data_IF_507412965472
#
_entry.id   IF_507412965472
#
_cell.length_a   1.000
_cell.length_b   1.000
_cell.length_c   1.000
_cell.angle_alpha   90.00
_cell.angle_beta   90.00
_cell.angle_gamma   90.00
#
_symmetry.space_group_name_H-M   'P 1'
#
loop_
_entity.id
_entity.type
_entity.pdbx_description
1 polymer ?
#
# COMPACT_ATOMS: atom_id res chain seq x y z
N UNK A 1 -44.97 12.12 -1.13
CA UNK A 1 -44.05 11.19 -0.13
C UNK A 1 -43.44 11.89 0.64
N UNK A 2 -43.06 10.70 1.67
CA UNK A 2 -42.97 11.52 3.03
C UNK A 2 -41.42 12.09 3.36
N UNK A 3 -41.53 13.61 4.06
CA UNK A 3 -39.66 13.96 3.94
C UNK A 3 -39.09 12.90 4.05
N UNK A 4 -37.95 12.93 3.58
CA UNK A 4 -36.51 12.03 4.62
C UNK A 4 -36.57 13.02 5.24
N UNK A 5 -36.24 11.58 7.19
CA UNK A 5 -35.63 12.39 8.35
C UNK A 5 -34.82 13.49 8.29
N UNK A 6 -34.38 14.67 9.06
CA UNK A 6 -32.85 15.14 8.93
C UNK A 6 -31.56 14.40 9.34
N UNK A 7 -31.75 13.18 10.26
CA UNK A 7 -30.39 12.21 10.34
C UNK A 7 -30.48 11.63 9.16
N UNK A 8 -30.53 11.75 7.79
CA UNK A 8 -30.89 11.18 6.82
C UNK A 8 -30.21 12.07 5.60
N UNK A 9 -31.07 13.73 5.59
CA UNK A 9 -30.60 14.28 4.66
C UNK A 9 -29.20 14.81 4.81
N UNK A 10 -28.99 14.99 6.27
CA UNK A 10 -26.92 15.04 6.39
C UNK A 10 -26.69 14.73 5.47
N UNK A 11 -26.37 13.55 4.99
CA UNK A 11 -25.89 12.30 4.35
C UNK A 11 -25.93 12.47 2.84
N UNK A 12 -27.55 12.55 3.03
CA UNK A 12 -28.28 12.85 0.73
C UNK A 12 -27.79 14.20 0.63
N UNK A 13 -25.96 13.91 0.02
CA UNK A 13 -25.55 15.29 -0.89
C UNK A 13 -26.08 14.95 -2.61
N UNK A 14 -25.57 15.73 -3.28
CA UNK A 14 -25.54 15.98 -4.85
C UNK A 14 -24.86 14.36 -5.46
N UNK A 15 -25.57 13.41 -5.99
CA UNK A 15 -25.14 12.30 -6.54
C UNK A 15 -25.50 11.13 -5.36
N UNK A 16 -26.32 11.42 -3.90
CA UNK A 16 -25.91 10.37 -2.84
C UNK A 16 -27.81 9.72 -3.20
N UNK A 17 -27.67 8.74 -3.40
CA UNK A 17 -29.54 8.52 -3.30
C UNK A 17 -29.71 7.93 -1.88
N UNK A 18 -31.29 7.76 -1.34
CA UNK A 18 -31.51 7.08 -0.14
C UNK A 18 -32.57 6.30 -0.23
N UNK A 19 -32.27 5.05 0.04
CA UNK A 19 -33.55 4.15 -0.26
C UNK A 19 -34.52 3.62 1.18
N UNK A 20 -35.66 3.84 1.50
CA UNK A 20 -36.03 3.26 2.83
C UNK A 20 -35.95 1.62 2.85
N UNK A 21 -35.35 1.44 4.26
CA UNK A 21 -34.99 -0.18 4.46
C UNK A 21 -35.92 -0.32 5.59
N UNK A 22 -35.48 -1.68 6.35
CA UNK A 22 -36.54 -2.14 7.73
C UNK A 22 -35.82 -1.39 8.75
N UNK A 23 -34.16 -1.54 8.56
CA UNK A 23 -33.54 -0.92 9.66
C UNK A 23 -32.96 0.67 9.66
N UNK A 24 -33.57 1.07 8.46
CA UNK A 24 -32.65 2.64 8.30
C UNK A 24 -33.05 2.83 7.09
N UNK A 25 -32.56 3.85 6.25
CA UNK A 25 -31.74 4.03 4.87
C UNK A 25 -30.46 3.78 4.29
N UNK A 26 -30.46 2.97 3.15
CA UNK A 26 -29.91 2.80 2.39
C UNK A 26 -29.29 4.09 1.70
N UNK A 27 -28.09 4.08 1.77
CA UNK A 27 -27.00 5.34 0.71
C UNK A 27 -26.50 4.57 -0.23
N UNK A 28 -26.92 5.02 -1.65
CA UNK A 28 -25.82 4.38 -2.55
C UNK A 28 -25.30 6.00 -3.81
N UNK A 29 -24.20 5.53 -3.82
CA UNK A 29 -23.68 6.86 -4.61
C UNK A 29 -24.18 6.49 -5.83
N UNK A 30 -24.40 7.32 -6.98
CA UNK A 30 -24.51 7.05 -8.63
C UNK A 30 -24.94 7.93 -8.82
N UNK A 31 -25.45 7.90 -10.80
CA UNK A 31 -25.73 8.74 -11.78
C UNK A 31 -26.18 8.67 -12.52
N UNK A 32 -27.25 9.02 -13.17
CA UNK A 32 -28.08 9.04 -14.11
C UNK A 32 -27.59 9.46 -15.62
N UNK A 33 -27.34 7.95 -16.13
CA UNK A 33 -27.22 8.35 -17.34
C UNK A 33 -28.78 8.33 -18.67
N UNK A 34 -28.15 8.74 -19.35
CA UNK A 34 -29.60 8.77 -21.02
C UNK A 34 -29.09 7.50 -21.72
N UNK A 35 -29.52 6.15 -21.32
CA UNK A 35 -29.83 5.05 -21.95
C UNK A 35 -30.48 5.34 -23.85
N UNK A 36 -29.90 4.67 -25.21
CA UNK A 36 -30.78 4.69 -25.98
C UNK A 36 -31.81 3.61 -25.77
N UNK A 37 -33.05 4.24 -26.54
CA UNK A 37 -34.47 3.36 -26.77
C UNK A 37 -35.01 3.81 -24.95
N UNK A 38 -35.06 4.45 -24.43
CA UNK A 38 -35.19 4.46 -22.97
C UNK A 38 -35.90 6.32 -22.84
N UNK A 39 -37.27 5.97 -22.40
CA UNK A 39 -37.88 7.63 -22.21
C UNK A 39 -37.53 8.29 -21.61
N UNK A 40 -36.66 7.86 -20.31
CA UNK A 40 -36.36 8.54 -19.28
C UNK A 40 -34.45 8.19 -18.91
N UNK A 41 -33.70 9.04 -18.47
CA UNK A 41 -32.70 8.39 -17.93
C UNK A 41 -32.50 7.71 -16.78
N UNK A 42 -31.58 6.36 -17.06
CA UNK A 42 -31.63 5.72 -15.83
C UNK A 42 -30.20 5.59 -14.72
N UNK A 43 -30.94 5.14 -13.83
CA UNK A 43 -30.11 5.53 -12.86
C UNK A 43 -28.80 4.78 -12.55
N UNK A 44 -27.84 4.63 -12.48
CA UNK A 44 -26.55 3.84 -12.03
C UNK A 44 -26.12 3.62 -10.91
N UNK A 45 -26.26 2.19 -9.97
CA UNK A 45 -25.67 2.72 -8.98
C UNK A 45 -24.17 2.48 -8.69
N UNK A 46 -23.13 3.52 -8.70
CA UNK A 46 -21.55 3.60 -8.93
C UNK A 46 -21.27 2.89 -7.17
N UNK A 47 -21.71 2.72 -6.12
CA UNK A 47 -21.51 2.38 -5.25
C UNK A 47 -22.21 2.36 -3.94
N UNK A 48 -22.51 1.50 -2.76
CA UNK A 48 -23.36 1.08 -2.14
C UNK A 48 -22.46 2.27 -0.65
N UNK A 49 -23.01 3.01 -0.36
CA UNK A 49 -22.36 3.59 0.93
C UNK A 49 -22.46 3.27 2.00
N UNK A 50 -23.26 2.24 2.31
CA UNK A 50 -24.08 1.53 3.89
C UNK A 50 -25.15 2.15 4.23
N UNK A 51 -25.89 2.14 5.55
CA UNK A 51 -26.93 2.33 6.05
C UNK A 51 -26.92 4.00 6.68
N UNK A 52 -28.05 4.48 6.86
CA UNK A 52 -27.94 5.29 8.02
C UNK A 52 -28.98 5.03 9.05
N UNK A 53 -28.95 5.05 10.28
CA UNK A 53 -29.45 4.95 11.11
C UNK A 53 -29.90 6.24 11.98
N UNK A 54 -31.15 6.21 12.84
CA UNK A 54 -31.37 7.24 13.62
C UNK A 54 -30.30 7.45 15.03
N UNK A 55 -30.02 6.18 14.82
CA UNK A 55 -28.82 6.20 16.67
C UNK A 55 -27.69 6.38 16.21
N UNK A 56 -27.49 5.18 15.52
CA UNK A 56 -25.55 5.34 15.02
C UNK A 56 -24.86 6.28 13.55
N UNK A 57 -26.06 6.78 12.94
CA UNK A 57 -25.67 7.77 11.60
C UNK A 57 -25.50 6.91 10.66
N UNK A 58 -24.43 7.18 9.93
CA UNK A 58 -24.50 6.10 8.70
C UNK A 58 -22.79 5.41 8.83
N UNK A 59 -23.70 4.05 9.06
CA UNK A 59 -22.67 2.26 9.19
C UNK A 59 -22.10 2.31 7.56
N UNK A 60 -20.82 2.51 7.23
CA UNK A 60 -20.58 2.64 6.07
C UNK A 60 -20.33 1.22 5.41
N UNK A 61 -20.46 0.62 4.58
CA UNK A 61 -20.87 -0.48 3.88
C UNK A 61 -19.27 -1.02 4.14
N UNK A 62 -19.00 -2.28 4.69
CA UNK A 62 -18.16 -2.91 4.57
C UNK A 62 -18.07 -4.45 3.37
N UNK A 63 -17.52 -4.02 2.17
CA UNK A 63 -17.73 -4.60 1.35
C UNK A 63 -17.26 -6.18 1.49
N UNK A 64 -17.57 -7.31 1.08
CA UNK A 64 -16.99 -8.55 1.49
C UNK A 64 -15.63 -8.40 0.95
N UNK A 65 -14.35 -9.26 1.78
CA UNK A 65 -13.04 -9.37 1.24
C UNK A 65 -13.69 -10.34 0.30
N UNK A 66 -12.73 -10.06 -0.81
CA UNK A 66 -12.86 -10.81 -2.28
C UNK A 66 -11.57 -11.89 -2.15
N UNK A 67 -11.54 -13.83 -2.37
CA UNK A 67 -10.75 -13.91 -2.21
C UNK A 67 -9.54 -13.66 -3.37
N UNK A 68 -8.04 -14.11 -3.87
CA UNK A 68 -7.28 -13.41 -4.24
C UNK A 68 -6.23 -12.21 -3.31
N UNK A 69 -6.29 -12.63 -1.92
CA UNK A 69 -5.69 -11.22 -1.16
C UNK A 69 -4.22 -11.87 -1.48
N UNK A 70 -3.29 -10.40 -1.70
CA UNK A 70 -1.94 -10.80 -1.73
C UNK A 70 -0.99 -9.72 -0.70
N UNK A 71 -0.27 -10.28 0.25
CA UNK A 71 0.11 -9.84 1.08
C UNK A 71 1.82 -9.63 0.66
N UNK A 72 2.63 -8.54 0.97
CA UNK A 72 4.05 -8.34 0.61
C UNK A 72 4.56 -7.49 1.83
N UNK A 73 5.33 -7.78 2.56
CA UNK A 73 6.42 -7.47 3.15
C UNK A 73 6.73 -5.85 2.95
N UNK A 74 6.43 -4.81 3.44
CA UNK A 74 6.59 -3.15 2.78
C UNK A 74 7.42 -2.82 3.98
N UNK A 75 7.43 -2.46 4.66
CA UNK A 75 8.20 -1.03 5.72
C UNK A 75 9.17 -0.95 5.27
N UNK A 76 10.17 -2.29 5.71
CA UNK A 76 11.67 -2.61 5.33
C UNK A 76 11.99 -2.16 3.69
N UNK A 77 10.94 -3.01 2.84
CA UNK A 77 11.53 -2.51 1.43
C UNK A 77 11.65 -1.16 1.14
N UNK A 78 10.64 -0.59 1.62
CA UNK A 78 10.48 1.15 1.45
C UNK A 78 11.47 1.58 1.81
N UNK A 79 11.66 1.87 3.08
CA UNK A 79 13.00 2.46 3.84
C UNK A 79 14.13 2.03 3.36
N UNK A 80 14.34 1.18 2.84
CA UNK A 80 15.33 0.57 2.08
C UNK A 80 15.49 1.55 0.25
N UNK A 81 14.73 1.46 0.12
CA UNK A 81 14.32 2.13 -1.25
C UNK A 81 14.49 3.64 -1.34
N UNK A 82 13.76 4.13 -0.52
CA UNK A 82 13.84 5.82 0.27
C UNK A 82 15.07 6.55 0.51
N UNK A 83 16.01 5.55 1.76
CA UNK A 83 17.31 5.96 1.84
C UNK A 83 17.82 5.38 1.35
N UNK A 84 18.27 4.43 -0.06
CA UNK A 84 19.49 3.70 -0.31
C UNK A 84 19.33 3.48 -1.86
N UNK A 85 18.22 3.84 -2.75
CA UNK A 85 18.35 3.98 -4.24
C UNK A 85 19.44 4.09 -4.70
N UNK A 86 19.84 5.33 -4.50
CA UNK A 86 21.06 6.08 -4.99
C UNK A 86 22.16 5.14 -5.02
N UNK A 87 22.46 4.21 -4.73
CA UNK A 87 23.63 3.23 -4.60
C UNK A 87 23.76 2.28 -5.75
N UNK A 88 22.50 2.21 -6.40
CA UNK A 88 22.19 1.64 -7.88
C UNK A 88 22.95 2.49 -8.65
N UNK A 89 23.71 4.10 -8.34
CA UNK A 89 23.83 4.10 -9.54
C UNK A 89 25.21 3.61 -10.26
N UNK A 90 26.85 3.50 -8.48
CA UNK A 90 27.60 2.75 -8.81
C UNK A 90 27.89 1.33 -9.82
N UNK A 91 27.24 0.43 -9.29
CA UNK A 91 27.31 -0.74 -9.77
C UNK A 91 26.55 -0.49 -11.46
N UNK A 92 25.53 0.15 -12.06
CA UNK A 92 25.33 0.66 -12.82
C UNK A 92 26.00 1.15 -14.38
N UNK A 93 27.43 2.21 -14.05
CA UNK A 93 28.06 2.70 -14.08
C UNK A 93 29.00 1.50 -14.47
N UNK A 94 29.17 0.57 -13.88
CA UNK A 94 29.98 -0.29 -14.00
C UNK A 94 30.00 -2.09 -14.79
N UNK A 95 28.16 -1.30 -15.63
CA UNK A 95 27.74 -2.37 -16.19
C UNK A 95 27.12 -3.43 -15.36
N UNK A 96 27.01 -3.90 -13.89
CA UNK A 96 26.76 -4.74 -12.96
C UNK A 96 25.40 -4.33 -13.17
N UNK A 97 24.47 -5.39 -13.02
CA UNK A 97 22.87 -5.67 -12.44
C UNK A 97 22.80 -5.31 -11.26
N UNK A 98 22.32 -3.42 -11.22
CA UNK A 98 22.35 -2.99 -9.97
C UNK A 98 21.10 -3.30 -9.34
N UNK A 99 20.04 -3.67 -9.43
CA UNK A 99 19.02 -4.27 -9.20
C UNK A 99 18.68 -5.02 -8.77
N UNK A 100 19.41 -6.61 -9.17
CA UNK A 100 19.92 -7.68 -8.38
C UNK A 100 20.58 -7.53 -7.71
N UNK A 101 21.41 -6.35 -7.57
CA UNK A 101 23.00 -6.54 -6.33
C UNK A 101 22.10 -5.82 -5.04
N UNK A 102 21.34 -4.65 -5.20
CA UNK A 102 20.47 -4.06 -4.66
C UNK A 102 19.86 -4.23 -3.87
N UNK A 103 18.59 -5.62 -4.54
CA UNK A 103 17.64 -6.06 -4.11
C UNK A 103 18.69 -7.43 -2.88
N UNK A 104 19.33 -7.87 -3.69
CA UNK A 104 19.83 -9.02 -3.15
C UNK A 104 20.47 -8.74 -1.63
N UNK A 105 21.24 -7.74 -1.53
CA UNK A 105 21.71 -6.84 -0.35
C UNK A 105 21.06 -6.84 0.67
N UNK A 106 19.83 -5.93 0.22
CA UNK A 106 18.82 -5.33 1.40
C UNK A 106 18.06 -6.62 1.66
N UNK A 107 17.47 -8.04 1.09
CA UNK A 107 16.91 -8.99 1.57
C UNK A 107 18.16 -9.71 2.39
N UNK A 108 19.34 -9.58 2.59
CA UNK A 108 20.24 -10.28 2.90
C UNK A 108 20.10 -9.93 4.37
N UNK A 109 20.19 -8.48 4.62
CA UNK A 109 19.75 -7.90 5.92
C UNK A 109 18.71 -8.23 6.07
N UNK A 110 17.76 -8.67 5.90
CA UNK A 110 16.16 -9.23 6.32
C UNK A 110 16.65 -10.92 7.05
N UNK A 111 17.97 -11.44 6.22
CA UNK A 111 18.01 -13.05 5.96
C UNK A 111 16.85 -13.61 5.37
N UNK A 112 16.78 -12.99 4.57
CA UNK A 112 15.40 -12.99 3.47
C UNK A 112 16.08 -13.62 1.87
N UNK A 113 17.58 -13.35 1.66
CA UNK A 113 18.21 -13.33 0.32
C UNK A 113 17.68 -14.83 -0.10
N UNK A 114 16.42 -15.19 -0.62
CA UNK A 114 16.25 -16.26 -2.02
C UNK A 114 14.80 -15.66 -2.80
N UNK A 115 14.40 -15.78 -3.18
CA UNK A 115 13.67 -16.10 -4.47
C UNK A 115 12.19 -16.01 -4.07
N UNK A 116 11.93 -16.76 -3.11
CA UNK A 116 10.37 -16.67 -2.43
C UNK A 116 10.54 -15.20 -1.50
N UNK A 117 11.54 -15.01 -0.75
CA UNK A 117 12.14 -13.84 0.14
C UNK A 117 11.55 -12.92 -0.56
N UNK A 118 12.18 -12.45 -1.71
CA UNK A 118 12.00 -11.37 -2.99
C UNK A 118 10.09 -11.47 -3.41
N UNK A 119 9.51 -12.52 -3.24
CA UNK A 119 8.51 -12.49 -4.30
C UNK A 119 7.42 -12.30 -3.24
N UNK A 120 7.50 -12.53 -2.08
CA UNK A 120 6.78 -12.19 -0.28
C UNK A 120 7.02 -10.57 -0.08
N UNK A 121 8.12 -9.80 -1.39
CA UNK A 121 8.54 -8.66 -0.57
C UNK A 121 8.07 -7.39 -1.48
N UNK A 122 7.93 -6.33 -1.12
CA UNK A 122 7.92 -5.18 -2.17
C UNK A 122 8.81 -4.57 -2.84
N UNK A 123 9.59 -5.66 -2.84
CA UNK A 123 10.76 -5.74 -4.07
C UNK A 123 10.29 -6.05 -5.07
N UNK A 124 9.49 -7.09 -5.19
CA UNK A 124 9.02 -7.60 -6.63
C UNK A 124 8.05 -6.48 -6.94
N UNK A 125 7.27 -5.54 -6.73
CA UNK A 125 6.31 -4.71 -7.13
C UNK A 125 7.33 -3.89 -8.04
N UNK A 126 8.04 -3.15 -7.58
CA UNK A 126 9.49 -1.98 -7.91
C UNK A 126 10.12 -2.24 -8.24
N UNK A 127 10.98 -3.74 -8.62
CA UNK A 127 11.86 -4.74 -9.51
C UNK A 127 11.29 -5.79 -10.30
N UNK A 128 9.97 -5.45 -10.97
CA UNK A 128 9.30 -6.77 -11.45
C UNK A 128 10.39 -7.83 -12.45
N UNK A 129 11.19 -7.01 -12.73
CA UNK A 129 12.15 -7.99 -13.96
C UNK A 129 13.27 -8.47 -12.99
N UNK A 130 13.99 -8.30 -12.05
CA UNK A 130 14.60 -8.66 -10.86
C UNK A 130 14.76 -10.22 -11.03
N UNK A 131 15.63 -10.88 -11.64
CA UNK A 131 15.68 -12.48 -11.21
C UNK A 131 16.72 -12.53 -10.36
N UNK A 132 16.12 -12.98 -9.01
CA UNK A 132 16.89 -13.16 -7.59
C UNK A 132 17.30 -14.81 -7.94
N UNK A 133 17.11 -15.67 -8.98
CA UNK A 133 17.28 -17.46 -8.86
C UNK A 133 18.84 -16.98 -9.71
N UNK A 134 19.10 -16.24 -10.37
CA UNK A 134 20.29 -16.42 -11.55
C UNK A 134 21.55 -16.28 -11.07
N UNK A 135 22.56 -16.90 -11.44
CA UNK A 135 23.73 -16.88 -10.93
C UNK A 135 24.22 -15.40 -11.22
N UNK A 136 25.32 -14.84 -9.87
CA UNK A 136 25.76 -14.27 -10.21
C UNK A 136 27.30 -14.04 -10.86
N UNK A 137 27.62 -12.82 -12.10
CA UNK A 137 29.04 -13.43 -12.30
C UNK A 137 30.08 -12.94 -10.99
N UNK A 138 31.48 -13.43 -11.65
CA UNK A 138 32.16 -13.60 -10.33
C UNK A 138 32.07 -11.76 -10.28
N UNK A 139 32.56 -10.61 -10.83
CA UNK A 139 32.33 -9.16 -10.68
C UNK A 139 31.02 -9.04 -9.55
N UNK A 140 29.90 -9.48 -9.76
CA UNK A 140 28.58 -9.30 -8.58
C UNK A 140 29.03 -9.71 -7.60
N UNK A 141 29.29 -10.73 -7.60
CA UNK A 141 29.98 -12.10 -6.21
C UNK A 141 30.93 -11.17 -5.74
N UNK A 142 31.72 -10.15 -6.21
CA UNK A 142 32.76 -9.18 -5.57
C UNK A 142 32.37 -8.52 -4.81
N UNK A 143 31.22 -7.41 -5.94
CA UNK A 143 30.87 -6.26 -5.36
C UNK A 143 29.39 -6.17 -4.52
N UNK A 144 28.76 -7.50 -4.17
CA UNK A 144 27.72 -7.61 -3.35
C UNK A 144 27.76 -7.39 -1.54
N UNK A 145 29.47 -7.71 -1.32
CA UNK A 145 29.47 -7.47 -0.04
C UNK A 145 29.82 -6.12 0.31
N UNK A 146 30.24 -5.72 -0.93
CA UNK A 146 30.21 -4.02 -0.76
C UNK A 146 29.38 -3.22 -0.67
N UNK A 147 27.88 -3.41 -1.82
CA UNK A 147 26.32 -3.30 -1.62
C UNK A 147 26.11 -3.55 -0.52
N UNK A 148 26.30 -4.76 0.11
CA UNK A 148 25.66 -4.79 1.86
C UNK A 148 25.78 -3.94 2.63
N UNK A 149 27.48 -3.71 2.90
CA UNK A 149 27.68 -2.63 4.07
C UNK A 149 27.48 -0.93 3.51
N UNK A 150 27.07 -0.61 2.23
CA UNK A 150 26.51 1.25 1.70
C UNK A 150 25.46 0.93 2.06
N UNK A 151 24.33 -0.44 1.97
CA UNK A 151 23.27 -0.23 2.47
C UNK A 151 22.95 -0.24 4.26
N UNK A 152 23.61 -1.12 4.91
CA UNK A 152 23.53 -0.77 6.19
C UNK A 152 24.38 0.51 6.95
N UNK A 153 25.75 0.92 6.59
CA UNK A 153 25.74 1.96 6.81
C UNK A 153 25.03 3.19 6.39
N UNK A 154 24.18 3.62 5.31
CA UNK A 154 23.30 4.21 4.89
C UNK A 154 21.81 4.33 5.70
N UNK A 155 21.48 3.07 5.89
CA UNK A 155 19.98 2.97 6.85
C UNK A 155 20.59 3.47 8.19
N UNK A 156 21.81 3.01 8.80
CA UNK A 156 22.25 3.47 10.39
C UNK A 156 22.12 5.00 10.45
N UNK A 157 22.98 5.38 9.10
CA UNK A 157 22.78 6.80 9.08
C UNK A 157 21.51 7.56 8.90
N UNK A 158 20.71 7.51 8.27
CA UNK A 158 19.50 8.07 7.69
C UNK A 158 18.44 7.77 9.32
N UNK A 159 18.32 6.27 9.72
CA UNK A 159 17.90 6.49 10.78
C UNK A 159 17.82 6.96 12.37
N UNK A 160 19.42 6.77 12.60
CA UNK A 160 20.00 7.40 13.89
C UNK A 160 20.21 5.96 14.67
N UNK A 161 20.41 6.52 16.08
CA UNK A 161 20.31 5.72 17.56
C UNK A 161 19.23 4.77 17.20
N UNK A 162 18.03 4.85 16.75
CA UNK A 162 16.92 4.04 16.69
C UNK A 162 17.01 3.66 15.47
N UNK A 163 17.39 3.01 14.86
CA UNK A 163 17.69 2.02 14.12
C UNK A 163 17.03 0.61 13.43
N UNK A 164 17.99 -0.13 14.88
CA UNK A 164 17.41 -1.25 15.20
C UNK A 164 15.77 -1.57 15.44
N UNK A 165 15.22 -0.13 16.55
CA UNK A 165 14.02 -0.31 16.62
C UNK A 165 12.95 0.04 15.44
N UNK A 166 13.73 0.87 14.27
CA UNK A 166 12.69 1.47 13.19
C UNK A 166 13.12 0.24 12.11
N UNK A 167 13.90 -0.40 12.11
CA UNK A 167 14.12 -2.06 10.89
C UNK A 167 12.63 -2.67 11.89
N UNK A 168 12.91 -3.46 12.86
CA UNK A 168 12.36 -4.06 13.49
C UNK A 168 10.47 -3.66 13.42
N UNK A 169 10.04 -2.52 13.60
CA UNK A 169 8.75 -2.39 13.68
C UNK A 169 8.29 -2.27 12.35
N UNK A 170 9.71 -1.42 11.02
CA UNK A 170 8.97 -1.65 9.70
C UNK A 170 9.09 -3.39 8.90
N UNK A 171 9.27 -3.94 9.48
CA UNK A 171 9.30 -5.72 9.70
C UNK A 171 8.33 -5.93 9.45
N UNK A 172 6.96 -5.53 10.68
CA UNK A 172 6.04 -5.56 10.44
C UNK A 172 4.87 -4.80 10.16
N UNK A 173 5.62 -4.08 8.94
CA UNK A 173 4.38 -3.34 7.79
C UNK A 173 4.68 -3.94 6.92
N UNK A 174 3.28 -4.32 6.43
CA UNK A 174 2.63 -4.64 5.05
C UNK A 174 1.87 -4.17 4.13
N UNK A 175 2.08 -4.45 2.85
CA UNK A 175 1.37 -4.30 1.58
C UNK A 175 0.28 -5.09 1.56
N UNK A 176 -1.08 -4.80 1.30
CA UNK A 176 -2.22 -5.90 1.44
C UNK A 176 -2.83 -5.65 0.51
N UNK A 177 -3.35 -6.61 -0.84
CA UNK A 177 -3.55 -5.94 -1.66
C UNK A 177 -4.62 -7.04 -1.59
N UNK A 178 -6.33 -6.08 -1.33
CA UNK A 178 -7.39 -6.44 -1.25
C UNK A 178 -8.97 -5.32 -2.36
N UNK A 179 -9.73 -6.82 -2.71
CA UNK A 179 -10.62 -5.64 -3.61
C UNK A 179 -10.06 -5.02 -4.47
N UNK A 180 -9.09 -5.08 -5.51
CA UNK A 180 -8.50 -4.39 -6.45
C UNK A 180 -7.63 -3.05 -6.02
N UNK A 181 -7.57 -3.23 -4.57
CA UNK A 181 -6.55 -1.97 -4.46
C UNK A 181 -5.19 -2.35 -3.45
N UNK A 182 -4.40 -1.94 -3.05
CA UNK A 182 -3.46 -1.96 -2.38
C UNK A 182 -3.40 -1.14 -0.94
N UNK A 183 -3.29 -1.64 -0.32
CA UNK A 183 -3.53 -0.95 1.14
C UNK A 183 -1.88 -0.91 2.27
N UNK A 184 -2.56 -0.20 3.15
CA UNK A 184 -0.86 -0.50 4.41
C UNK A 184 -1.67 -1.07 5.07
N UNK A 185 -1.25 -2.15 6.15
CA UNK A 185 -1.49 -2.83 7.19
C UNK A 185 -1.42 -1.74 8.53
N UNK A 186 -2.11 -2.00 9.48
CA UNK A 186 -1.57 -0.74 10.88
C UNK A 186 -0.53 -0.56 10.52
N UNK A 187 -0.03 0.59 11.03
CA UNK A 187 0.92 1.22 11.55
C UNK A 187 1.06 1.63 13.17
N UNK A 188 1.46 1.51 14.02
CA UNK A 188 1.78 1.61 15.10
C UNK A 188 2.08 2.55 15.67
N UNK A 189 1.80 3.30 16.79
CA UNK A 189 1.96 4.92 16.71
C UNK A 189 3.50 4.96 17.44
N UNK A 190 3.98 4.19 17.50
CA UNK A 190 5.69 4.23 17.38
C UNK A 190 6.37 4.63 16.52
N UNK A 191 6.34 3.56 15.16
CA UNK A 191 6.72 3.42 14.07
C UNK A 191 6.08 5.08 13.89
N UNK A 192 4.91 5.60 13.30
CA UNK A 192 4.54 6.80 13.17
C UNK A 192 5.32 7.97 13.59
N UNK A 193 5.37 7.98 15.20
CA UNK A 193 6.54 8.95 15.88
C UNK A 193 7.32 9.12 15.19
N UNK A 194 8.68 7.52 15.12
CA UNK A 194 9.90 7.86 14.91
C UNK A 194 9.81 8.33 13.31
N UNK A 195 8.88 7.71 12.06
CA UNK A 195 8.91 8.55 10.99
C UNK A 195 8.76 9.16 11.02
N UNK A 196 8.06 10.30 11.75
CA UNK A 196 7.83 11.86 11.61
C UNK A 196 8.86 12.72 12.74
N UNK A 197 9.42 11.74 13.31
CA UNK A 197 11.06 12.58 13.78
C UNK A 197 12.16 12.64 12.61
N UNK A 198 11.98 11.54 11.82
CA UNK A 198 13.01 11.69 10.61
C UNK A 198 12.49 11.94 9.57
N UNK A 199 11.35 12.59 9.24
CA UNK A 199 11.05 13.22 8.04
C UNK A 199 10.87 12.01 7.07
N UNK A 200 10.36 10.68 7.16
CA UNK A 200 10.31 9.24 6.31
C UNK A 200 8.76 9.38 6.51
N UNK A 201 8.02 9.19 5.17
CA UNK A 201 6.65 9.09 4.70
C UNK A 201 6.56 7.74 4.31
N UNK A 202 5.88 6.88 4.94
CA UNK A 202 5.76 5.12 4.79
C UNK A 202 4.53 5.06 3.18
N UNK A 203 4.04 6.39 3.08
CA UNK A 203 3.00 6.43 2.03
C UNK A 203 3.26 5.64 0.39
N UNK A 204 2.26 4.65 0.28
CA UNK A 204 2.21 3.53 -0.58
C UNK A 204 1.20 4.46 -1.67
N UNK A 205 2.00 4.59 -3.08
CA UNK A 205 1.18 5.12 -4.31
C UNK A 205 0.18 4.69 -4.52
N UNK A 206 -0.96 5.98 -5.12
CA UNK A 206 -2.18 5.72 -6.24
C UNK A 206 -3.03 5.79 -5.16
N UNK A 207 -4.14 6.32 -5.46
CA UNK A 207 -5.42 6.86 -5.54
C UNK A 207 -6.28 5.53 -4.04
N UNK A 208 -5.87 5.80 -3.03
CA UNK A 208 -6.45 5.18 -2.04
C UNK A 208 -8.25 6.07 -1.71
N UNK A 209 -8.94 4.65 -1.68
CA UNK A 209 -10.15 5.01 -0.70
C UNK A 209 -10.20 5.11 0.34
N UNK A 210 -10.22 6.30 0.53
CA UNK A 210 -9.54 6.37 2.50
C UNK A 210 -11.08 5.63 2.66
N UNK A 211 -11.11 4.55 4.24
CA UNK A 211 -11.74 4.14 4.91
C UNK A 211 -12.57 5.46 5.63
#
# INVERSE_FOLDING_TARGET
>A
MTPLPEWVLKYKTKGIYAKKTKTGYALYRGHSERVPGKSYPVFRCDEYLGIVTEREGLVPSRPPVKPAISVLRYGFCHIVETSCSLLRKNPERLGLDADVLFVKAALGLEGKESRHGYEGSWFSILFPETDLGRVLTEEEGRYLPIMRRQVESKLRDRLGPEHDEMLALCSNLYAVHVNGGWHLSDISGRLEYLCAKRSISLWLGGNHHGV
#
